data_IF_829805598706
#
_entry.id   IF_829805598706
#
_cell.length_a   1.000
_cell.length_b   1.000
_cell.length_c   1.000
_cell.angle_alpha   90.00
_cell.angle_beta   90.00
_cell.angle_gamma   90.00
#
_symmetry.space_group_name_H-M   'P 1'
#
loop_
_entity.id
_entity.type
_entity.pdbx_description
1 polymer ?
#
# COMPACT_ATOMS: atom_id res chain seq x y z
N UNK A 1 38.45 18.38 -20.54
CA UNK A 1 38.04 16.78 -20.84
C UNK A 1 37.03 16.23 -19.77
N UNK A 2 37.52 16.44 -18.89
CA UNK A 2 36.55 16.49 -17.35
C UNK A 2 35.06 16.70 -16.71
N UNK A 3 35.24 18.16 -17.85
CA UNK A 3 33.84 18.93 -17.73
C UNK A 3 33.06 18.34 -18.70
N UNK A 4 33.30 17.48 -19.56
CA UNK A 4 32.04 17.07 -20.67
C UNK A 4 32.09 16.24 -19.66
N UNK A 5 32.30 15.25 -19.15
CA UNK A 5 32.06 13.64 -18.50
C UNK A 5 31.42 14.12 -17.64
N UNK A 6 31.56 15.25 -16.45
CA UNK A 6 30.28 15.82 -15.48
C UNK A 6 28.87 16.19 -16.27
N UNK A 7 29.10 16.87 -17.12
CA UNK A 7 27.73 17.34 -17.67
C UNK A 7 27.12 15.95 -18.26
N UNK A 8 27.72 15.14 -18.67
CA UNK A 8 27.09 13.74 -19.47
C UNK A 8 25.95 12.83 -17.83
N UNK A 9 26.77 12.91 -16.90
CA UNK A 9 26.40 12.58 -15.43
C UNK A 9 24.80 13.10 -15.37
N UNK A 10 25.24 14.64 -14.99
CA UNK A 10 24.12 15.46 -15.33
C UNK A 10 22.88 14.97 -15.87
N UNK A 11 22.89 15.16 -17.11
CA UNK A 11 22.38 14.63 -17.93
C UNK A 11 21.45 13.36 -17.58
N UNK A 12 22.25 12.55 -17.67
CA UNK A 12 21.80 11.20 -16.88
C UNK A 12 20.59 11.63 -15.35
N UNK A 13 21.47 11.95 -14.87
CA UNK A 13 20.70 11.78 -13.29
C UNK A 13 18.99 12.45 -13.70
N UNK A 14 19.28 13.71 -14.85
CA UNK A 14 17.80 14.05 -14.86
C UNK A 14 16.87 13.46 -15.16
N UNK A 15 17.38 13.13 -16.01
CA UNK A 15 16.56 12.00 -17.55
C UNK A 15 15.69 11.07 -17.14
N UNK A 16 14.61 10.78 -15.53
CA UNK A 16 13.39 9.80 -16.16
C UNK A 16 12.36 9.89 -16.59
N UNK A 17 12.10 9.37 -17.57
CA UNK A 17 10.58 9.45 -17.89
C UNK A 17 9.32 9.98 -17.61
N UNK A 18 8.55 10.95 -17.84
CA UNK A 18 7.32 11.34 -17.33
C UNK A 18 6.43 9.86 -17.10
N UNK A 19 6.38 9.30 -17.77
CA UNK A 19 5.81 7.93 -17.40
C UNK A 19 5.78 7.51 -16.31
N UNK A 20 7.23 6.66 -16.61
CA UNK A 20 8.11 6.10 -15.34
C UNK A 20 7.93 7.31 -13.58
N UNK A 21 7.87 8.21 -13.83
CA UNK A 21 7.65 9.16 -12.33
C UNK A 21 5.68 9.03 -12.25
N UNK A 22 5.45 8.83 -13.23
CA UNK A 22 3.31 8.65 -12.80
C UNK A 22 3.22 6.97 -12.30
N UNK A 23 3.97 6.44 -12.62
CA UNK A 23 3.89 5.02 -12.61
C UNK A 23 4.49 4.91 -10.86
N UNK A 24 5.51 5.41 -10.29
CA UNK A 24 6.01 5.74 -9.17
C UNK A 24 5.05 6.02 -7.85
N UNK A 25 4.50 7.71 -8.95
CA UNK A 25 3.23 8.62 -7.87
C UNK A 25 2.17 7.34 -7.45
N UNK A 26 1.69 6.71 -8.57
CA UNK A 26 0.94 5.72 -8.40
C UNK A 26 0.61 4.70 -7.43
N UNK A 27 2.16 3.88 -7.70
CA UNK A 27 2.82 3.14 -6.87
C UNK A 27 2.62 3.49 -5.71
N UNK A 28 2.97 4.67 -5.00
CA UNK A 28 3.35 5.38 -3.58
C UNK A 28 1.53 5.36 -3.12
N UNK A 29 1.04 5.77 -3.75
CA UNK A 29 -0.55 6.50 -3.29
C UNK A 29 -1.25 4.55 -3.25
N UNK A 30 -1.04 3.92 -3.91
CA UNK A 30 -1.73 2.28 -3.74
C UNK A 30 -0.91 1.77 -2.47
N UNK A 31 0.38 2.03 -2.39
CA UNK A 31 0.56 1.84 -0.92
C UNK A 31 0.38 2.16 0.39
N UNK A 32 0.21 3.52 0.14
CA UNK A 32 -0.23 4.10 1.43
C UNK A 32 -2.01 4.13 1.39
N UNK A 33 -2.78 4.05 0.73
CA UNK A 33 -4.20 3.82 0.13
C UNK A 33 -4.22 1.88 1.09
N UNK A 34 -2.61 0.98 0.69
CA UNK A 34 -2.87 -0.59 1.43
C UNK A 34 -2.64 -0.16 2.79
N UNK A 35 -2.02 0.97 3.03
CA UNK A 35 -1.50 1.02 4.89
C UNK A 35 -2.81 1.33 5.65
N UNK A 36 -4.07 2.12 5.05
CA UNK A 36 -5.03 2.77 5.39
C UNK A 36 -5.59 1.32 5.38
N UNK A 37 -6.14 0.98 4.46
CA UNK A 37 -7.27 -0.64 5.01
C UNK A 37 -6.62 -1.60 5.99
N UNK A 38 -5.11 -1.26 5.68
CA UNK A 38 -4.56 -2.62 6.96
C UNK A 38 -5.16 -2.11 8.38
N UNK A 39 -4.64 -0.77 8.83
CA UNK A 39 -4.74 0.05 9.92
C UNK A 39 -6.52 -0.47 10.25
N UNK A 40 -7.15 -0.37 9.25
CA UNK A 40 -8.52 -0.27 9.47
C UNK A 40 -9.16 -1.87 9.74
N UNK A 41 -8.44 -2.67 8.98
CA UNK A 41 -8.63 -3.93 9.39
C UNK A 41 -8.05 -4.62 10.50
N UNK A 42 -7.03 -4.28 11.08
CA UNK A 42 -6.75 -4.66 12.30
C UNK A 42 -6.96 -4.10 13.38
N UNK A 43 -8.00 -3.14 13.62
CA UNK A 43 -8.38 -1.83 14.19
C UNK A 43 -9.57 -2.76 14.87
N UNK A 44 -10.48 -3.14 13.33
CA UNK A 44 -11.83 -2.90 14.16
C UNK A 44 -11.99 -4.48 13.22
N UNK A 45 -11.77 -5.30 12.01
CA UNK A 45 -12.14 -6.09 11.60
C UNK A 45 -11.19 -7.39 12.56
N UNK A 46 -10.08 -7.39 11.86
CA UNK A 46 -8.80 -8.79 12.92
C UNK A 46 -9.18 -8.88 14.00
N UNK A 47 -9.55 -8.80 15.08
CA UNK A 47 -9.99 -8.74 16.76
C UNK A 47 -10.66 -9.56 16.67
N UNK A 48 -10.51 -10.43 17.54
CA UNK A 48 -11.42 -11.47 17.54
C UNK A 48 -12.34 -10.38 19.42
N UNK A 49 -13.59 -11.38 19.08
CA UNK A 49 -14.70 -10.97 19.67
C UNK A 49 -14.49 -10.99 21.27
N UNK A 50 -13.38 -11.19 21.48
CA UNK A 50 -12.73 -11.06 22.86
C UNK A 50 -12.54 -9.51 23.83
N UNK A 51 -12.80 -8.64 22.49
CA UNK A 51 -12.83 -7.19 23.16
C UNK A 51 -11.21 -6.48 22.77
N UNK A 52 -11.38 -5.12 23.05
CA UNK A 52 -10.30 -4.11 22.16
C UNK A 52 -8.69 -4.46 22.63
N UNK A 53 -8.87 -5.18 23.87
CA UNK A 53 -7.21 -5.79 24.41
C UNK A 53 -7.09 -7.22 23.82
N UNK A 54 -7.55 -7.68 22.68
CA UNK A 54 -7.01 -9.16 22.40
C UNK A 54 -6.29 -9.17 21.27
N UNK A 55 -5.40 -9.98 21.32
CA UNK A 55 -4.97 -10.14 19.72
C UNK A 55 -5.25 -9.90 18.78
N UNK A 56 -4.78 -9.31 17.39
CA UNK A 56 -5.17 -9.47 16.54
C UNK A 56 -5.28 -10.76 15.43
N UNK A 57 -6.66 -11.01 15.32
CA UNK A 57 -6.29 -12.93 14.40
C UNK A 57 -7.24 -12.60 13.22
N UNK A 58 -6.14 -12.23 12.32
CA UNK A 58 -7.15 -12.25 10.77
C UNK A 58 -7.38 -13.70 10.27
N UNK A 59 -8.54 -13.45 9.53
CA UNK A 59 -9.16 -14.65 8.88
C UNK A 59 -7.35 -14.87 7.91
N UNK A 60 -7.56 -16.30 6.96
CA UNK A 60 -6.38 -16.44 6.34
C UNK A 60 -6.20 -15.56 5.66
N UNK A 61 -7.42 -15.00 4.48
CA UNK A 61 -7.40 -13.67 3.54
C UNK A 61 -7.12 -12.46 4.27
N UNK A 62 -7.19 -12.05 4.96
CA UNK A 62 -6.97 -10.99 5.95
C UNK A 62 -5.46 -11.14 5.94
N UNK A 63 -4.93 -12.21 6.46
CA UNK A 63 -3.52 -12.12 6.91
C UNK A 63 -2.83 -12.75 5.51
N UNK A 64 -3.49 -13.04 4.64
CA UNK A 64 -2.43 -12.85 3.45
C UNK A 64 -2.41 -11.40 2.49
N UNK A 65 -3.60 -10.97 2.76
CA UNK A 65 -3.49 -9.38 2.28
C UNK A 65 -2.90 -8.18 3.19
N UNK A 66 -2.81 -8.55 4.33
CA UNK A 66 -1.94 -8.04 5.39
C UNK A 66 -0.40 -7.93 4.90
N UNK A 67 0.11 -9.41 4.46
CA UNK A 67 1.51 -9.83 4.25
C UNK A 67 1.61 -9.00 2.58
N UNK A 68 0.69 -8.91 1.74
CA UNK A 68 0.49 -8.48 0.44
C UNK A 68 1.02 -6.95 0.70
N UNK A 69 0.44 -6.67 1.87
CA UNK A 69 0.85 -5.28 1.77
C UNK A 69 2.16 -4.76 2.27
N UNK A 70 2.20 -5.37 3.17
CA UNK A 70 3.46 -5.33 3.81
C UNK A 70 5.13 -5.64 2.76
N UNK A 71 4.71 -6.51 2.05
CA UNK A 71 5.80 -6.76 1.25
C UNK A 71 5.81 -5.73 -0.70
N UNK A 72 5.17 -4.76 -0.26
CA UNK A 72 4.71 -3.91 -1.07
C UNK A 72 3.75 -4.58 -2.36
N UNK A 73 3.04 -5.37 -2.59
CA UNK A 73 1.96 -6.31 -3.45
C UNK A 73 0.61 -5.64 -2.63
N UNK A 74 0.58 -3.80 -3.47
CA UNK A 74 -0.93 -3.23 -2.92
C UNK A 74 -2.06 -3.82 -4.13
N UNK A 75 -1.32 -4.32 -5.41
CA UNK A 75 -2.55 -4.65 -6.03
C UNK A 75 -3.27 -5.84 -5.97
N UNK A 76 -2.70 -6.75 -5.35
CA UNK A 76 -3.08 -8.24 -4.60
C UNK A 76 -3.49 -7.60 -3.47
N UNK A 77 -3.52 -7.23 -2.74
CA UNK A 77 -3.76 -6.49 -1.02
C UNK A 77 -4.99 -5.98 -1.23
N UNK A 78 -5.40 -4.89 -2.00
CA UNK A 78 -6.29 -3.80 -1.42
C UNK A 78 -7.29 -4.62 -2.17
N UNK A 79 -8.10 -5.07 -3.21
CA UNK A 79 -9.22 -5.76 -3.37
C UNK A 79 -9.64 -6.78 -1.94
N UNK A 80 -9.11 -7.40 -1.41
CA UNK A 80 -9.19 -8.44 -0.78
C UNK A 80 -9.34 -7.47 1.04
N UNK A 81 -8.94 -6.74 1.35
CA UNK A 81 -9.06 -5.69 2.31
C UNK A 81 -10.52 -4.62 2.05
N UNK A 82 -10.67 -4.27 1.07
CA UNK A 82 -12.10 -3.71 0.72
C UNK A 82 -12.88 -4.95 0.89
N UNK A 83 -13.05 -5.40 0.51
CA UNK A 83 -14.15 -6.58 0.64
C UNK A 83 -14.21 -6.45 2.07
N UNK A 84 -13.28 -7.05 2.86
CA UNK A 84 -13.61 -7.34 4.06
C UNK A 84 -14.07 -6.06 4.68
N UNK A 85 -13.60 -5.11 5.01
CA UNK A 85 -14.02 -3.92 5.23
C UNK A 85 -15.84 -3.35 4.92
N UNK A 86 -16.62 -2.93 3.47
CA UNK A 86 -16.93 -3.10 3.19
C UNK A 86 -18.05 -4.31 4.08
N UNK A 87 -17.74 -5.76 3.43
CA UNK A 87 -18.54 -6.75 4.29
C UNK A 87 -18.63 -6.32 6.19
N UNK A 88 -18.38 -5.71 6.70
CA UNK A 88 -17.98 -5.32 7.88
C UNK A 88 -18.68 -4.45 8.53
N UNK A 89 -19.52 -3.61 7.34
CA UNK A 89 -20.15 -1.93 7.49
C UNK A 89 -19.36 -1.00 7.33
N UNK A 90 -18.00 -1.00 6.76
CA UNK A 90 -16.96 0.17 6.73
C UNK A 90 -17.10 0.84 5.90
N UNK A 91 -17.38 2.47 5.19
CA UNK A 91 -17.30 3.16 4.40
C UNK A 91 -15.46 3.25 4.15
N UNK A 92 -15.15 2.96 2.75
CA UNK A 92 -13.81 2.86 2.62
C UNK A 92 -12.73 4.55 2.70
N UNK A 93 -12.06 4.34 3.24
CA UNK A 93 -11.45 5.72 2.98
C UNK A 93 -10.74 5.55 1.26
N UNK A 94 -10.67 7.42 1.29
CA UNK A 94 -11.03 8.27 -0.13
C UNK A 94 -9.46 7.47 -0.07
N UNK A 95 -9.38 7.07 -1.65
CA UNK A 95 -7.56 6.49 -2.53
C UNK A 95 -6.79 8.42 -2.66
N UNK A 96 -6.22 8.49 -2.74
CA UNK A 96 -4.59 9.30 -2.92
C UNK A 96 -4.89 10.72 -1.74
#
# INVERSE_FOLDING_TARGET
>A
MSKAVALLVAVASAGLPLAAQAQQASRTADLQYCARLSDLYIRYVGRSEAGPTAPVRPDVNGGVALAKCREGDAAAAIPILERKLVNAGFTLPPRG
#
